data_IF_118266671474
#
_entry.id   IF_118266671474
#
_cell.length_a   1.000
_cell.length_b   1.000
_cell.length_c   1.000
_cell.angle_alpha   90.00
_cell.angle_beta   90.00
_cell.angle_gamma   90.00
#
_symmetry.space_group_name_H-M   'P 1'
#
loop_
_entity.id
_entity.type
_entity.pdbx_description
1 polymer ?
#
# COMPACT_ATOMS: atom_id res chain seq x y z
N UNK A 1 1.32 -12.89 8.82
CA UNK A 1 0.87 -12.30 8.02
C UNK A 1 1.73 -11.03 7.95
N UNK A 2 2.71 -10.47 7.44
CA UNK A 2 4.17 -9.41 8.01
C UNK A 2 3.62 -8.45 7.77
N UNK A 3 2.47 -7.73 6.81
CA UNK A 3 1.54 -6.34 6.80
C UNK A 3 0.87 -6.46 8.35
N UNK A 4 0.37 -7.03 9.01
CA UNK A 4 -0.56 -7.29 9.82
C UNK A 4 0.31 -6.87 11.36
N UNK A 5 1.86 -7.57 11.36
CA UNK A 5 2.84 -7.71 12.71
C UNK A 5 3.25 -6.21 12.13
N UNK A 6 3.41 -5.94 11.35
CA UNK A 6 4.32 -3.94 11.42
C UNK A 6 3.03 -3.03 11.94
N UNK A 7 2.08 -3.09 11.88
CA UNK A 7 1.08 -2.26 12.27
C UNK A 7 0.88 -3.34 14.11
N UNK A 8 0.65 -3.76 14.14
CA UNK A 8 0.80 -4.21 15.51
C UNK A 8 1.73 -4.09 16.63
N UNK A 9 2.63 -4.58 16.09
CA UNK A 9 4.45 -4.89 16.94
C UNK A 9 5.16 -3.54 16.69
N UNK A 10 5.39 -2.78 15.31
CA UNK A 10 5.88 -1.55 14.79
C UNK A 10 4.84 -0.56 14.60
N UNK A 11 3.58 0.12 15.45
CA UNK A 11 3.10 1.21 15.47
C UNK A 11 3.35 2.50 15.15
N UNK A 12 4.85 2.93 16.05
CA UNK A 12 5.40 4.26 15.93
C UNK A 12 6.09 4.65 14.29
N UNK A 13 6.41 3.07 13.37
CA UNK A 13 6.78 2.99 12.23
C UNK A 13 5.97 3.16 10.84
N UNK A 14 4.74 3.00 11.43
CA UNK A 14 3.52 2.73 10.70
C UNK A 14 3.28 3.73 9.54
N UNK A 15 3.68 5.04 10.22
CA UNK A 15 3.36 6.03 9.62
C UNK A 15 4.23 6.60 8.87
N UNK A 16 5.75 6.24 8.51
CA UNK A 16 5.71 6.68 7.29
C UNK A 16 5.33 5.63 5.95
N UNK A 17 4.43 4.44 6.00
CA UNK A 17 4.07 4.03 5.27
C UNK A 17 2.45 4.43 4.45
N UNK A 18 2.81 5.66 4.92
CA UNK A 18 0.93 6.54 4.69
C UNK A 18 1.16 7.66 4.07
N UNK A 19 3.12 8.07 4.03
CA UNK A 19 3.67 9.46 3.29
C UNK A 19 3.72 9.11 1.98
N UNK A 20 3.32 10.05 1.22
CA UNK A 20 3.41 10.02 0.25
C UNK A 20 4.34 10.60 -0.91
N UNK A 21 5.49 11.24 -0.07
CA UNK A 21 6.49 11.82 -0.94
C UNK A 21 7.21 12.21 0.18
N UNK A 22 8.55 11.79 0.15
CA UNK A 22 9.62 12.46 1.28
C UNK A 22 10.39 12.94 0.37
N UNK A 23 11.64 14.04 1.34
CA UNK A 23 12.72 14.76 0.93
C UNK A 23 13.85 14.31 1.15
N UNK A 24 14.37 13.70 -0.18
CA UNK A 24 16.17 13.43 0.36
C UNK A 24 16.96 14.56 -0.52
N UNK A 25 17.59 15.40 0.73
CA UNK A 25 18.15 16.70 0.18
C UNK A 25 17.22 17.54 -0.53
N UNK A 26 17.29 18.36 -1.84
CA UNK A 26 16.28 18.96 -2.52
C UNK A 26 15.74 18.09 -3.41
N UNK A 27 15.73 17.01 -3.53
CA UNK A 27 14.72 15.82 -4.28
C UNK A 27 13.73 15.64 -3.52
N UNK A 28 12.37 15.66 -4.49
CA UNK A 28 10.91 15.30 -4.10
C UNK A 28 11.36 13.78 -4.21
N UNK A 29 10.87 12.76 -3.59
CA UNK A 29 10.52 11.41 -4.42
C UNK A 29 9.62 10.63 -3.47
N UNK A 30 8.64 10.47 -4.58
CA UNK A 30 6.84 10.05 -4.69
C UNK A 30 7.28 8.72 -4.50
N UNK A 31 5.91 8.39 -3.39
CA UNK A 31 5.88 6.91 -3.02
C UNK A 31 5.42 5.77 -4.26
N UNK A 32 5.37 4.78 -4.52
CA UNK A 32 4.87 4.06 -5.29
C UNK A 32 3.23 3.53 -5.37
N UNK A 33 2.86 3.77 -4.03
CA UNK A 33 1.32 3.22 -3.58
C UNK A 33 0.74 4.22 -3.96
N UNK A 34 0.06 4.25 -5.36
CA UNK A 34 -0.81 5.14 -5.78
C UNK A 34 -2.69 5.24 -5.04
N UNK A 35 -2.63 4.17 -4.01
CA UNK A 35 -4.04 4.13 -3.92
C UNK A 35 -3.80 5.36 -2.45
N UNK A 36 -2.88 5.09 -1.57
CA UNK A 36 -2.67 6.66 -0.78
C UNK A 36 -3.17 8.11 -1.33
N UNK A 37 -4.45 7.98 -0.86
CA UNK A 37 -5.33 9.02 -0.77
C UNK A 37 -6.78 9.24 -2.31
N UNK A 38 -6.16 8.20 -2.84
CA UNK A 38 -7.60 7.51 -4.18
C UNK A 38 -8.54 6.87 -3.14
N UNK A 39 -8.18 6.43 -2.16
CA UNK A 39 -9.21 5.71 -1.00
C UNK A 39 -9.46 5.70 0.33
N UNK A 40 -10.51 6.44 0.79
CA UNK A 40 -10.33 6.76 2.41
C UNK A 40 -10.30 5.80 3.15
N UNK A 41 -9.34 6.17 4.19
CA UNK A 41 -8.47 5.19 5.06
C UNK A 41 -7.35 4.16 4.80
N UNK A 42 -7.33 4.26 3.14
CA UNK A 42 -5.77 3.66 3.16
C UNK A 42 -4.36 4.43 3.57
N UNK A 43 -3.86 3.36 4.57
CA UNK A 43 -3.16 3.87 4.93
C UNK A 43 -1.28 3.07 4.76
N UNK A 44 -1.33 2.56 3.94
CA UNK A 44 0.07 1.38 4.19
C UNK A 44 0.12 0.22 2.30
N UNK A 45 0.52 -0.50 2.25
CA UNK A 45 1.93 -0.90 3.08
C UNK A 45 3.08 -0.72 1.91
N UNK A 46 2.87 -1.59 1.33
CA UNK A 46 3.77 -1.49 0.01
C UNK A 46 3.75 -2.01 -1.23
N UNK A 47 4.66 -1.32 -2.20
CA UNK A 47 4.25 -1.86 -3.75
C UNK A 47 5.32 -2.56 -4.00
N UNK A 48 5.62 -3.96 -4.87
CA UNK A 48 6.67 -4.33 -5.15
C UNK A 48 6.89 -5.28 -6.66
N UNK A 49 7.69 -5.49 -7.38
CA UNK A 49 7.93 -5.54 -8.94
C UNK A 49 8.85 -6.37 -8.77
N UNK A 50 9.05 -7.56 -9.62
CA UNK A 50 10.36 -8.52 -10.41
C UNK A 50 9.60 -8.71 -11.28
N UNK A 51 10.27 -9.18 -12.42
CA UNK A 51 10.14 -9.62 -13.94
C UNK A 51 9.63 -11.19 -13.72
N UNK A 52 10.19 -12.18 -12.09
CA UNK A 52 9.85 -13.25 -12.02
C UNK A 52 8.19 -13.00 -11.45
N UNK A 53 7.79 -12.36 -10.57
CA UNK A 53 7.24 -12.26 -10.04
C UNK A 53 5.49 -11.33 -10.31
N UNK A 54 5.86 -10.50 -11.26
CA UNK A 54 5.19 -8.93 -11.88
C UNK A 54 4.84 -8.13 -10.70
N UNK A 55 3.84 -7.26 -10.86
CA UNK A 55 3.48 -6.62 -10.02
C UNK A 55 2.62 -6.66 -8.48
N UNK A 56 3.24 -6.35 -7.63
CA UNK A 56 2.66 -7.08 -5.72
C UNK A 56 2.01 -6.07 -5.26
N UNK A 57 0.94 -5.90 -4.64
CA UNK A 57 0.55 -4.57 -3.71
C UNK A 57 0.26 -5.11 -2.28
N UNK A 58 0.54 -4.85 -1.18
CA UNK A 58 -0.02 -4.81 -0.05
C UNK A 58 -0.46 -3.79 0.74
N UNK A 59 -1.77 -3.66 0.57
CA UNK A 59 -2.22 -2.38 0.87
C UNK A 59 -3.33 -2.65 2.18
N UNK A 60 -3.20 -1.57 3.28
CA UNK A 60 -3.91 -1.38 4.65
C UNK A 60 -4.90 -0.40 4.33
N UNK A 61 -6.77 -0.84 4.98
CA UNK A 61 -7.26 0.69 4.83
C UNK A 61 -7.72 0.37 6.74
N UNK A 62 -7.50 1.46 7.09
CA UNK A 62 -8.48 1.86 8.53
C UNK A 62 -9.13 3.02 7.96
N UNK A 63 -10.62 2.81 8.34
CA UNK A 63 -11.75 4.00 8.44
C UNK A 63 -12.93 3.15 9.81
N UNK A 64 -12.49 3.82 10.56
CA UNK A 64 -12.65 4.00 11.63
C UNK A 64 -13.32 2.20 12.34
N UNK A 65 -14.36 1.52 12.10
CA UNK A 65 -14.40 0.53 12.42
C UNK A 65 -14.03 -0.83 11.64
N UNK A 66 -13.60 -0.18 10.49
CA UNK A 66 -13.36 -1.17 9.15
C UNK A 66 -11.58 -1.45 9.19
N UNK A 67 -10.83 -2.43 9.62
CA UNK A 67 -9.61 -2.70 9.35
C UNK A 67 -9.69 -3.84 8.45
N UNK A 68 -8.85 -3.78 7.49
CA UNK A 68 -8.62 -4.38 6.41
C UNK A 68 -7.28 -4.28 6.15
N UNK A 69 -6.87 -5.71 5.01
CA UNK A 69 -5.50 -5.95 4.87
C UNK A 69 -5.24 -6.75 3.68
N UNK A 70 -5.79 -5.96 2.21
CA UNK A 70 -5.56 -6.57 1.08
C UNK A 70 -4.39 -6.94 0.39
N UNK A 71 -3.70 -8.14 -0.38
CA UNK A 71 -3.07 -8.66 -0.77
C UNK A 71 -3.14 -8.91 -2.14
N UNK A 72 -2.35 -8.24 -3.53
CA UNK A 72 -2.65 -8.58 -4.96
C UNK A 72 -1.05 -8.73 -4.99
N UNK A 73 -1.17 -10.20 -5.49
CA UNK A 73 0.31 -10.78 -6.48
C UNK A 73 0.02 -11.02 -8.14
N UNK A 74 1.10 -11.03 -8.28
CA UNK A 74 1.44 -11.20 -9.96
C UNK A 74 0.53 -10.22 -10.98
N UNK A 75 0.25 -9.20 -10.48
CA UNK A 75 -0.37 -7.94 -11.47
C UNK A 75 0.20 -7.98 -12.87
N UNK A 76 -0.46 -7.87 -14.11
CA UNK A 76 0.15 -7.80 -15.17
C UNK A 76 1.00 -6.34 -15.51
N UNK A 77 0.46 -5.14 -14.64
CA UNK A 77 1.19 -4.11 -14.94
C UNK A 77 0.58 -3.20 -13.55
N UNK A 78 0.87 -2.19 -13.29
CA UNK A 78 0.95 -1.70 -11.95
C UNK A 78 -0.68 -1.27 -11.76
N UNK A 79 -1.05 -0.56 -12.96
CA UNK A 79 -2.46 0.11 -13.41
C UNK A 79 -3.27 -1.14 -13.00
N UNK A 80 -3.35 -2.17 -13.72
CA UNK A 80 -4.62 -3.76 -13.51
C UNK A 80 -4.19 -3.89 -11.59
N UNK A 81 -3.02 -3.88 -11.18
CA UNK A 81 -2.33 -4.40 -10.20
C UNK A 81 -3.46 -3.66 -8.99
N UNK A 82 -2.87 -1.85 -8.88
CA UNK A 82 -4.46 -0.86 -8.48
C UNK A 82 -5.78 -0.89 -8.81
N UNK A 83 -6.46 -1.48 -9.89
CA UNK A 83 -7.38 -1.41 -10.41
C UNK A 83 -8.28 -2.42 -9.11
N UNK A 84 -7.29 -3.81 -9.51
CA UNK A 84 -7.67 -5.31 -8.88
C UNK A 84 -7.78 -4.77 -6.97
N UNK A 85 -6.54 -4.19 -6.59
CA UNK A 85 -6.90 -4.05 -5.15
C UNK A 85 -8.14 -3.26 -4.80
N UNK A 86 -7.87 -2.39 -5.77
CA UNK A 86 -9.43 -0.85 -5.46
C UNK A 86 -10.58 -1.70 -5.41
N UNK A 87 -11.41 -3.00 -6.38
CA UNK A 87 -11.86 -3.63 -6.26
C UNK A 87 -12.14 -4.57 -5.11
N UNK A 88 -10.87 -4.93 -4.39
CA UNK A 88 -10.90 -5.67 -2.96
C UNK A 88 -11.40 -4.72 -1.83
N UNK A 89 -10.93 -3.85 -1.83
CA UNK A 89 -11.12 -2.77 -0.48
C UNK A 89 -12.36 -2.49 -0.97
N UNK A 90 -13.14 -2.45 -1.44
CA UNK A 90 -14.34 -1.57 -2.05
C UNK A 90 -15.73 -2.93 -2.15
N UNK A 91 -15.56 -4.11 -2.38
CA UNK A 91 -16.05 -5.16 -2.03
C UNK A 91 -16.50 -5.22 -0.30
#
# INVERSE_FOLDING_TARGET
>A
MLGIALREHFPQYYGYFSQRSFLYGRRRINGHNRLLGRIKGVDGIKTGYTRASGYNLVSSVNDGDRKLVAVVMGGASGRARDNQMAGLINA
#
